data_IF_296175174066
#
_entry.id   IF_296175174066
#
_cell.length_a   1.000
_cell.length_b   1.000
_cell.length_c   1.000
_cell.angle_alpha   90.00
_cell.angle_beta   90.00
_cell.angle_gamma   90.00
#
_symmetry.space_group_name_H-M   'P 1'
#
loop_
_entity.id
_entity.type
_entity.pdbx_description
1 polymer ?
#
# COMPACT_ATOMS: atom_id res chain seq x y z
N UNK A 1 -10.02 -31.34 1.23
CA UNK A 1 -8.88 -30.69 2.69
C UNK A 1 -7.90 -29.74 1.59
N UNK A 2 -8.50 -29.25 -0.04
CA UNK A 2 -7.62 -28.42 -0.42
C UNK A 2 -7.46 -26.92 -0.05
N UNK A 3 -8.03 -26.95 0.56
CA UNK A 3 -8.48 -25.60 1.61
C UNK A 3 -7.05 -25.68 2.75
N UNK A 4 -5.51 -26.50 2.38
CA UNK A 4 -5.08 -26.63 3.33
C UNK A 4 -4.60 -25.91 2.74
N UNK A 5 -3.64 -26.00 1.44
CA UNK A 5 -2.94 -24.96 0.81
C UNK A 5 -3.17 -23.59 0.71
N UNK A 6 -4.80 -23.65 0.20
CA UNK A 6 -5.15 -22.23 0.01
C UNK A 6 -5.02 -21.28 1.72
N UNK A 7 -5.47 -22.28 2.48
CA UNK A 7 -5.43 -21.38 4.12
C UNK A 7 -3.91 -21.30 4.64
N UNK A 8 -2.56 -21.64 3.85
CA UNK A 8 -1.66 -21.45 3.62
C UNK A 8 -1.10 -19.89 3.42
N UNK A 9 -1.76 -20.34 1.97
CA UNK A 9 -1.81 -18.56 1.71
C UNK A 9 -2.72 -17.45 1.76
N UNK A 10 -3.76 -17.93 2.63
CA UNK A 10 -5.01 -17.10 2.87
C UNK A 10 -4.36 -16.32 4.18
N UNK A 11 -4.26 -17.26 4.71
CA UNK A 11 -3.19 -16.81 5.96
C UNK A 11 -2.06 -15.92 6.00
N UNK A 12 -1.00 -15.64 4.85
CA UNK A 12 -0.38 -14.81 4.91
C UNK A 12 -0.60 -13.48 4.21
N UNK A 13 -0.32 -12.15 5.63
CA UNK A 13 -0.91 -11.56 5.44
C UNK A 13 0.30 -10.42 4.05
N UNK A 14 -0.21 -10.03 3.58
CA UNK A 14 0.93 -9.17 2.67
C UNK A 14 0.51 -7.79 2.62
N UNK A 15 1.92 -6.58 2.08
CA UNK A 15 1.54 -5.40 1.32
C UNK A 15 2.05 -5.19 0.25
N UNK A 16 2.02 -4.54 -0.26
CA UNK A 16 2.84 -4.24 -1.65
C UNK A 16 2.65 -2.88 -2.21
N UNK A 17 3.82 -2.02 -2.16
CA UNK A 17 3.70 -0.57 -2.77
C UNK A 17 4.68 -0.37 -3.97
N UNK A 18 3.00 -0.59 -4.93
CA UNK A 18 3.10 -0.49 -6.33
C UNK A 18 3.56 0.71 -7.28
N UNK A 19 4.61 1.22 -7.62
CA UNK A 19 5.23 2.31 -8.22
C UNK A 19 4.74 2.37 -9.68
N UNK A 20 3.50 3.13 -9.81
CA UNK A 20 3.19 3.38 -10.80
C UNK A 20 3.22 4.61 -11.60
N UNK A 21 3.62 4.32 -13.12
CA UNK A 21 3.97 5.31 -13.68
C UNK A 21 2.72 5.39 -15.08
N UNK A 22 1.80 6.52 -14.65
CA UNK A 22 1.03 6.31 -14.84
C UNK A 22 0.96 7.85 -15.79
N UNK A 23 -0.55 8.10 -16.27
CA UNK A 23 -0.10 9.57 -16.50
C UNK A 23 0.13 10.79 -15.23
N UNK A 24 0.06 10.42 -14.72
CA UNK A 24 0.89 11.05 -12.82
C UNK A 24 1.53 10.01 -12.54
N UNK A 25 2.69 9.88 -11.86
CA UNK A 25 2.94 9.13 -11.11
C UNK A 25 2.74 9.25 -10.00
N UNK A 26 2.19 8.13 -9.22
CA UNK A 26 1.68 7.72 -8.04
C UNK A 26 2.34 6.06 -7.31
N UNK A 27 1.88 6.31 -6.50
CA UNK A 27 1.95 5.01 -5.53
C UNK A 27 0.89 4.15 -5.23
N UNK A 28 0.31 2.98 -5.19
CA UNK A 28 -0.54 2.67 -4.89
C UNK A 28 -0.30 1.58 -3.47
N UNK A 29 -1.12 1.77 -2.46
CA UNK A 29 -0.69 0.89 -1.25
C UNK A 29 -1.71 -0.27 -1.45
N UNK A 30 -1.41 -1.48 -1.34
CA UNK A 30 -2.40 -2.57 -1.20
C UNK A 30 -1.93 -3.65 0.26
N UNK A 31 -2.91 -4.04 0.41
CA UNK A 31 -3.23 -5.05 2.00
C UNK A 31 -4.18 -6.11 1.58
N UNK A 32 -3.61 -7.11 1.86
CA UNK A 32 -4.36 -8.58 1.26
C UNK A 32 -5.79 -8.94 2.40
N UNK A 33 -6.83 -8.56 2.55
CA UNK A 33 -7.84 -8.55 3.46
C UNK A 33 -9.05 -9.44 2.64
N UNK A 34 -9.72 -10.06 3.41
CA UNK A 34 -10.83 -10.93 2.79
C UNK A 34 -10.65 -11.10 1.16
N UNK A 35 -9.70 -11.99 1.10
CA UNK A 35 -9.44 -12.49 0.09
C UNK A 35 -8.49 -11.95 -0.99
N UNK A 36 -8.82 -10.47 -1.02
CA UNK A 36 -8.71 -9.46 -2.05
C UNK A 36 -7.24 -8.34 -1.38
N UNK A 37 -7.03 -7.59 -2.36
CA UNK A 37 -6.48 -6.65 -2.52
C UNK A 37 -6.79 -5.09 -1.88
N UNK A 38 -6.88 -5.06 -0.66
CA UNK A 38 -7.48 -3.41 -0.83
C UNK A 38 -6.34 -2.47 -0.97
N UNK A 39 -6.71 -1.98 -1.59
CA UNK A 39 -5.92 -0.53 -2.25
C UNK A 39 -6.36 0.99 -2.28
N UNK A 40 -5.22 1.38 -2.08
CA UNK A 40 -5.25 3.10 -1.91
C UNK A 40 -4.38 3.41 -2.82
N UNK A 41 -4.73 4.50 -3.65
CA UNK A 41 -3.48 5.69 -4.23
C UNK A 41 -3.03 6.79 -3.67
N UNK A 42 -1.86 6.38 -3.72
CA UNK A 42 -1.18 8.01 -2.82
C UNK A 42 -0.37 8.60 -3.82
N UNK A 43 -0.99 9.48 -4.31
CA UNK A 43 -0.16 10.52 -4.86
C UNK A 43 1.42 10.83 -4.95
N UNK A 44 1.74 11.14 -3.69
CA UNK A 44 2.96 11.41 -3.34
C UNK A 44 3.54 10.45 -2.36
N UNK A 45 2.87 9.41 -2.88
CA UNK A 45 3.48 8.16 -2.06
C UNK A 45 3.30 7.80 -1.03
N UNK A 46 4.38 6.74 0.17
CA UNK A 46 4.21 6.74 1.66
C UNK A 46 5.35 7.19 2.20
N UNK A 47 5.33 7.59 3.33
CA UNK A 47 6.51 8.35 3.91
C UNK A 47 6.71 7.61 5.46
N UNK A 48 8.48 7.76 5.28
CA UNK A 48 8.55 7.12 6.67
C UNK A 48 8.71 8.05 7.61
N UNK A 49 8.70 9.45 7.13
CA UNK A 49 8.69 10.95 8.34
C UNK A 49 7.19 10.73 9.00
N UNK A 50 6.95 10.55 10.16
CA UNK A 50 5.70 11.07 10.84
C UNK A 50 5.41 12.44 11.27
N UNK A 51 5.86 13.23 10.41
CA UNK A 51 5.46 14.64 10.65
C UNK A 51 4.71 14.94 8.87
N UNK A 52 5.01 13.61 7.98
CA UNK A 52 4.09 13.49 7.17
C UNK A 52 2.91 12.89 6.42
N UNK A 53 1.63 13.26 6.67
CA UNK A 53 0.89 12.90 6.64
C UNK A 53 0.49 12.63 5.15
N UNK A 54 0.26 11.43 4.40
CA UNK A 54 0.26 10.85 3.14
C UNK A 54 -1.16 10.83 2.73
N UNK A 55 -2.05 11.56 2.07
CA UNK A 55 -3.29 10.96 1.25
C UNK A 55 -3.34 9.90 0.71
N UNK A 56 -3.78 9.42 1.11
CA UNK A 56 -4.26 7.62 0.37
C UNK A 56 -5.68 8.02 0.29
N UNK A 57 -6.28 7.73 -1.78
CA UNK A 57 -7.45 7.49 -1.98
C UNK A 57 -7.74 5.89 -2.06
N UNK A 58 -8.67 5.86 -1.11
CA UNK A 58 -9.18 4.31 -1.62
C UNK A 58 -9.56 4.04 -3.18
N UNK A 59 -9.63 2.89 -3.29
CA UNK A 59 -9.73 2.79 -5.03
C UNK A 59 -9.78 1.31 -4.75
N UNK A 60 -10.42 0.64 -6.20
CA UNK A 60 -11.28 -0.97 -5.77
C UNK A 60 -10.60 -2.07 -5.61
N UNK A 61 -10.68 -3.04 -5.05
CA UNK A 61 -10.15 -3.93 -5.04
C UNK A 61 -9.37 -4.56 -5.89
N UNK A 62 -8.19 -5.42 -5.74
CA UNK A 62 -7.50 -6.08 -6.92
C UNK A 62 -7.27 -7.44 -6.64
N UNK A 63 -7.32 -8.41 -7.17
CA UNK A 63 -6.88 -9.80 -7.02
C UNK A 63 -5.56 -9.86 -6.16
N UNK A 64 -5.38 -11.13 -5.74
CA UNK A 64 -4.59 -11.18 -5.13
C UNK A 64 -3.15 -11.59 -5.46
N UNK A 65 -3.02 -11.88 -6.74
CA UNK A 65 -2.36 -12.03 -8.26
C UNK A 65 -1.68 -11.04 -8.24
N UNK A 66 -2.65 -10.30 -7.79
CA UNK A 66 -1.75 -8.72 -8.71
C UNK A 66 -1.04 -8.51 -7.82
N UNK A 67 -0.27 -8.66 -6.69
CA UNK A 67 0.39 -8.23 -5.68
C UNK A 67 2.01 -8.43 -5.85
N UNK A 68 2.52 -9.60 -6.99
CA UNK A 68 3.50 -9.74 -7.91
C UNK A 68 3.50 -9.25 -8.99
N UNK A 69 2.45 -8.29 -9.46
CA UNK A 69 2.52 -7.65 -10.99
C UNK A 69 3.70 -6.88 -10.87
N UNK A 70 4.45 -6.78 -11.91
CA UNK A 70 5.11 -5.75 -12.58
C UNK A 70 4.83 -5.91 -14.03
N UNK A 71 4.72 -4.85 -14.91
CA UNK A 71 4.57 -4.76 -16.39
C UNK A 71 4.38 -3.55 -16.82
N UNK A 72 3.61 -3.38 -17.45
CA UNK A 72 2.91 -2.28 -18.75
C UNK A 72 1.66 -2.44 -18.87
N UNK A 73 0.89 -1.48 -18.67
CA UNK A 73 -0.69 -1.60 -18.79
C UNK A 73 -0.04 -0.71 -20.25
N UNK A 74 -1.05 -1.38 -21.08
CA UNK A 74 -1.28 -0.65 -22.43
C UNK A 74 -2.16 0.73 -22.42
N UNK A 75 -1.66 1.39 -23.08
CA UNK A 75 -2.39 2.91 -23.58
C UNK A 75 -3.93 2.58 -23.74
N UNK A 76 -4.40 3.29 -23.49
CA UNK A 76 -5.99 3.10 -23.25
C UNK A 76 -7.06 2.21 -22.75
N UNK A 77 -6.21 1.27 -22.15
CA UNK A 77 -6.28 0.98 -20.64
C UNK A 77 -6.80 1.00 -19.46
N UNK A 78 -7.82 1.28 -18.86
CA UNK A 78 -7.55 1.66 -16.85
C UNK A 78 -6.09 1.40 -16.49
N UNK A 79 -5.39 2.58 -15.83
CA UNK A 79 -4.31 2.03 -15.60
C UNK A 79 -2.95 2.35 -15.97
N UNK A 80 -3.40 2.78 -17.16
CA UNK A 80 -2.31 2.49 -18.08
C UNK A 80 -0.92 3.21 -17.68
N UNK A 81 -0.10 2.48 -17.91
CA UNK A 81 1.49 2.80 -17.77
C UNK A 81 2.08 1.68 -17.05
N UNK A 82 3.66 2.00 -16.93
CA UNK A 82 4.30 1.26 -16.05
C UNK A 82 4.12 0.62 -14.96
N UNK A 83 4.21 -0.08 -13.91
CA UNK A 83 3.97 -0.98 -12.52
C UNK A 83 5.30 -1.58 -12.14
N UNK A 84 5.36 -0.94 -11.21
CA UNK A 84 7.01 -1.91 -10.91
C UNK A 84 6.81 -1.87 -9.07
N UNK A 85 6.85 -3.20 -8.34
CA UNK A 85 6.80 -2.89 -7.20
C UNK A 85 8.33 -2.44 -6.37
N UNK A 86 7.53 -1.40 -5.62
CA UNK A 86 8.74 -0.33 -4.83
C UNK A 86 9.23 -1.02 -3.72
N UNK A 87 7.92 -1.43 -2.81
CA UNK A 87 8.52 -2.34 -1.74
C UNK A 87 6.95 -3.30 -1.39
N UNK A 88 7.70 -4.23 -0.94
CA UNK A 88 6.55 -5.08 -0.26
C UNK A 88 6.94 -6.25 1.53
N UNK A 89 5.85 -6.73 1.90
CA UNK A 89 6.51 -7.54 3.28
C UNK A 89 5.36 -8.10 4.03
N UNK A 90 5.47 -8.07 4.68
CA UNK A 90 4.02 -9.03 5.75
C UNK A 90 3.68 -8.00 6.39
N UNK A 91 2.73 -7.69 6.93
CA UNK A 91 1.54 -7.03 7.98
C UNK A 91 1.23 -7.56 9.12
N UNK A 92 1.11 -6.80 9.88
CA UNK A 92 0.11 -7.28 11.07
C UNK A 92 -0.91 -6.47 11.52
N UNK A 93 -2.47 -5.70 12.31
CA UNK A 93 -3.10 -5.68 12.22
C UNK A 93 -2.94 -5.32 13.86
N UNK A 94 -2.43 -4.65 13.99
CA UNK A 94 -2.24 -3.87 15.70
C UNK A 94 -3.39 -3.58 16.45
N UNK A 95 -4.19 -2.81 15.54
CA UNK A 95 -5.61 -2.52 16.23
C UNK A 95 -6.66 -1.46 15.28
N UNK A 96 -7.63 -1.53 15.18
CA UNK A 96 -8.68 -1.19 14.66
C UNK A 96 -8.79 -2.30 13.02
N UNK A 97 -10.40 -1.38 11.96
CA UNK A 97 -10.78 -2.20 11.14
C UNK A 97 -11.17 -0.96 10.13
N UNK A 98 -11.27 -1.60 9.04
CA UNK A 98 -11.52 -0.77 7.79
C UNK A 98 -13.03 -0.04 8.27
N UNK A 99 -14.40 -1.19 8.58
CA UNK A 99 -15.13 -0.49 9.07
C UNK A 99 -15.12 0.66 9.72
N UNK A 100 -14.20 0.40 10.81
CA UNK A 100 -13.99 1.88 11.75
C UNK A 100 -13.67 2.95 11.43
N UNK A 101 -13.23 2.77 9.69
CA UNK A 101 -12.42 3.93 9.57
C UNK A 101 -10.60 4.34 9.77
N UNK A 102 -10.35 3.29 10.73
CA UNK A 102 -8.78 3.46 11.67
C UNK A 102 -8.14 2.07 11.66
N UNK A 103 -7.06 1.84 11.23
CA UNK A 103 -5.90 1.09 11.36
C UNK A 103 -4.98 1.16 12.01
N UNK A 104 -4.37 0.45 12.80
CA UNK A 104 -2.88 0.71 13.34
C UNK A 104 -2.20 -0.69 12.60
N UNK A 105 -1.34 -0.80 11.69
CA UNK A 105 -0.41 -1.32 10.89
C UNK A 105 0.65 -1.64 11.33
N UNK A 106 1.71 -2.87 11.22
CA UNK A 106 3.28 -3.08 11.57
C UNK A 106 3.38 -3.59 10.14
N UNK A 107 4.04 -3.00 9.55
CA UNK A 107 4.47 -3.03 8.15
C UNK A 107 6.03 -4.01 8.40
N UNK A 108 6.43 -5.26 7.62
CA UNK A 108 7.83 -5.54 7.62
C UNK A 108 8.33 -5.32 6.54
N UNK A 109 8.34 -4.02 5.61
CA UNK A 109 8.78 -4.42 4.27
C UNK A 109 10.32 -4.09 4.26
N UNK A 110 11.17 -3.95 3.29
CA UNK A 110 12.39 -3.43 2.84
C UNK A 110 12.58 -2.01 3.04
N UNK A 111 11.67 -1.43 2.92
CA UNK A 111 11.80 0.18 2.96
C UNK A 111 10.74 0.66 4.09
N UNK A 112 9.25 0.30 4.09
CA UNK A 112 8.36 0.66 4.68
C UNK A 112 8.51 -0.72 6.55
N UNK A 113 9.18 0.37 7.12
CA UNK A 113 9.23 -0.86 8.46
C UNK A 113 8.59 0.54 9.61
N UNK A 114 7.99 -0.72 10.50
CA UNK A 114 7.13 -0.14 12.09
C UNK A 114 5.84 0.05 11.43
N UNK A 115 5.36 0.58 12.56
CA UNK A 115 4.28 1.12 12.37
C UNK A 115 3.32 2.18 12.20
N UNK A 116 2.34 2.21 11.54
CA UNK A 116 1.65 3.33 10.38
C UNK A 116 0.09 3.11 11.36
N UNK A 117 -0.44 4.38 10.85
CA UNK A 117 -1.92 4.50 11.14
C UNK A 117 -2.47 4.82 9.64
N UNK A 118 -3.48 4.48 9.61
CA UNK A 118 -4.38 4.21 8.05
C UNK A 118 -5.45 4.56 8.58
N UNK A 119 -5.92 6.21 8.68
CA UNK A 119 -6.98 7.02 9.09
C UNK A 119 -8.05 7.46 8.22
N UNK A 120 -9.02 6.82 7.89
CA UNK A 120 -10.35 7.49 6.86
C UNK A 120 -10.74 9.09 7.97
N UNK A 121 -10.67 9.75 6.92
CA UNK A 121 -11.15 11.18 6.77
C UNK A 121 -12.52 11.29 6.69
N UNK A 122 -13.05 12.16 7.85
CA UNK A 122 -14.60 12.22 7.67
C UNK A 122 -14.74 13.20 6.35
N UNK A 123 -15.95 13.52 5.98
CA UNK A 123 -16.36 13.62 5.15
C UNK A 123 -17.11 12.76 3.68
N UNK A 124 -17.30 12.96 2.73
CA UNK A 124 -17.84 12.17 1.43
C UNK A 124 -16.99 11.69 0.11
N UNK A 125 -15.71 12.19 0.52
CA UNK A 125 -14.65 11.32 -0.21
C UNK A 125 -14.48 10.24 -0.14
N UNK A 126 -13.51 9.60 -0.76
CA UNK A 126 -12.67 7.97 -0.53
C UNK A 126 -11.29 8.52 0.24
N UNK A 127 -11.12 9.48 0.67
CA UNK A 127 -9.80 9.74 1.41
C UNK A 127 -9.32 9.56 2.63
N UNK A 128 -8.32 8.89 2.36
CA UNK A 128 -7.63 8.19 4.01
C UNK A 128 -6.19 8.97 4.15
N UNK A 129 -5.78 8.90 5.51
CA UNK A 129 -4.24 9.66 5.59
C UNK A 129 -3.43 8.28 6.11
N UNK A 130 -2.14 7.93 5.86
CA UNK A 130 -1.34 7.46 5.90
C UNK A 130 -0.64 8.04 6.36
N UNK A 131 0.19 7.48 7.46
CA UNK A 131 1.18 8.04 8.63
C UNK A 131 2.10 7.46 9.48
N UNK A 132 3.15 7.92 9.68
CA UNK A 132 4.03 6.95 9.93
C UNK A 132 4.38 7.18 11.95
N UNK A 133 4.27 5.86 12.48
CA UNK A 133 4.26 6.36 13.89
C UNK A 133 5.89 6.83 14.44
N UNK A 134 5.40 7.65 15.22
CA UNK A 134 6.98 8.16 15.90
C UNK A 134 7.61 6.68 16.52
N UNK A 135 8.38 5.39 15.90
CA UNK A 135 9.13 4.77 16.86
C UNK A 135 10.33 4.65 16.23
N UNK A 136 11.30 3.73 16.51
CA UNK A 136 12.14 3.62 16.17
C UNK A 136 12.77 3.35 14.58
N UNK A 137 11.98 3.22 13.85
CA UNK A 137 12.18 2.91 12.22
C UNK A 137 11.95 4.54 11.85
N UNK A 138 11.09 5.30 12.18
CA UNK A 138 11.92 6.52 12.16
C UNK A 138 11.91 7.36 11.29
N UNK A 139 11.61 8.19 10.14
CA UNK A 139 13.05 8.48 9.27
C UNK A 139 12.55 10.53 9.08
N UNK A 140 12.89 10.98 9.84
CA UNK A 140 12.58 12.55 9.82
C UNK A 140 13.64 13.51 8.02
N UNK A 141 14.28 12.80 8.24
CA UNK A 141 14.92 13.03 6.78
C UNK A 141 14.38 12.21 5.55
N UNK A 142 13.04 11.32 5.08
CA UNK A 142 12.86 10.78 4.59
C UNK A 142 12.70 11.38 3.45
N UNK A 143 12.92 10.54 1.92
CA UNK A 143 12.97 11.02 0.83
C UNK A 143 12.43 10.10 -0.04
N UNK A 144 11.20 10.17 -0.75
CA UNK A 144 10.90 8.92 -1.44
C UNK A 144 11.70 8.95 -2.88
N UNK A 145 12.21 7.96 -3.04
CA UNK A 145 13.11 7.18 -4.52
C UNK A 145 12.59 6.70 -5.08
N UNK A 146 12.44 6.76 -6.51
CA UNK A 146 11.47 6.00 -7.57
C UNK A 146 12.43 5.02 -7.64
N UNK A 147 11.93 3.59 -8.34
CA UNK A 147 12.72 2.27 -8.08
C UNK A 147 12.99 2.02 -9.88
N UNK A 148 12.00 2.49 -10.56
CA UNK A 148 12.38 2.36 -12.08
C UNK A 148 13.01 3.36 -12.68
N UNK A 149 14.28 2.60 -13.39
CA UNK A 149 15.45 3.35 -13.92
C UNK A 149 14.67 3.66 -14.62
N UNK A 150 15.51 4.86 -15.74
CA UNK A 150 15.07 5.85 -16.97
C UNK A 150 16.20 5.36 -17.55
N UNK A 151 16.22 4.84 -19.07
CA UNK A 151 17.13 4.26 -19.51
C UNK A 151 17.46 5.72 -21.07
#
# INVERSE_FOLDING_TARGET
>A
MGNFLLKGIETKSFFVIHEHHAKRLHCDFRLTMDGVLKSWAMPKGPSMNPKEKRLAIMVEDHPLEYGSFEGVIPEGMYGAGTVIIWDKGRFKIKEGTLEMGRLTLILYGEKLKGVFSLIKMSGKNKGWLFIKKADEYADYTFKLKTVLKKT
#
